data_IF_504017852290
#
_entry.id   IF_504017852290
#
_cell.length_a   1.000
_cell.length_b   1.000
_cell.length_c   1.000
_cell.angle_alpha   90.00
_cell.angle_beta   90.00
_cell.angle_gamma   90.00
#
_symmetry.space_group_name_H-M   'P 1'
#
loop_
_entity.id
_entity.type
_entity.pdbx_description
1 polymer ?
#
# COMPACT_ATOMS: atom_id res chain seq x y z
N UNK A 1 -8.10 -12.49 4.39
CA UNK A 1 -7.66 -13.19 2.69
C UNK A 1 -7.11 -14.82 3.16
N UNK A 2 -8.00 -15.75 2.65
CA UNK A 2 -7.68 -16.40 2.77
C UNK A 2 -6.27 -17.41 2.30
N UNK A 3 -5.82 -18.30 2.76
CA UNK A 3 -4.66 -19.24 2.61
C UNK A 3 -4.05 -19.29 1.15
N UNK A 4 -5.16 -19.46 0.17
CA UNK A 4 -4.95 -19.71 -1.36
C UNK A 4 -4.48 -18.53 -1.99
N UNK A 5 -4.64 -17.23 -1.28
CA UNK A 5 -4.89 -15.88 -2.11
C UNK A 5 -3.50 -15.26 -1.50
N UNK A 6 -2.46 -15.30 -1.02
CA UNK A 6 -1.54 -15.46 -0.28
C UNK A 6 -0.20 -16.08 -0.27
N UNK A 7 0.76 -15.65 -0.57
CA UNK A 7 2.07 -15.68 -0.86
C UNK A 7 2.26 -16.22 0.41
N UNK A 8 2.62 -16.30 2.06
CA UNK A 8 2.40 -16.65 3.13
C UNK A 8 1.58 -18.08 3.25
N UNK A 9 0.49 -18.17 2.61
CA UNK A 9 -0.86 -19.07 3.01
C UNK A 9 -0.31 -20.22 2.80
N UNK A 10 0.66 -21.04 1.78
CA UNK A 10 0.89 -22.12 1.33
C UNK A 10 1.76 -22.77 2.40
N UNK A 11 2.68 -21.94 3.27
CA UNK A 11 3.31 -22.49 4.12
C UNK A 11 2.63 -22.11 5.62
N UNK A 12 2.27 -21.54 5.55
CA UNK A 12 1.26 -20.84 7.29
C UNK A 12 -0.19 -21.83 7.52
N UNK A 13 -0.51 -22.05 6.31
CA UNK A 13 -2.38 -22.35 6.61
C UNK A 13 -3.24 -21.60 6.78
N UNK A 14 -2.57 -20.26 8.02
CA UNK A 14 -3.17 -19.35 8.24
C UNK A 14 -3.81 -18.10 7.25
N UNK A 15 -5.32 -17.43 7.11
CA UNK A 15 -5.57 -16.56 6.74
C UNK A 15 -4.93 -15.44 7.07
N UNK A 16 -4.64 -14.26 6.26
CA UNK A 16 -3.78 -12.91 6.60
C UNK A 16 -5.14 -12.27 6.63
N UNK A 17 -4.70 -11.64 8.07
CA UNK A 17 -5.72 -10.79 8.48
C UNK A 17 -5.52 -9.26 8.32
N UNK A 18 -6.33 -8.31 8.15
CA UNK A 18 -5.24 -7.03 8.29
C UNK A 18 -6.44 -6.56 8.99
N UNK A 19 -6.78 -5.04 9.76
CA UNK A 19 -7.42 -4.27 10.07
C UNK A 19 -8.14 -3.74 9.07
N UNK A 20 -9.10 -3.00 8.93
CA UNK A 20 -9.86 -1.81 7.92
C UNK A 20 -9.87 -0.98 8.68
N UNK A 21 -9.26 0.13 8.96
CA UNK A 21 -9.69 1.41 9.72
C UNK A 21 -10.45 2.13 9.33
N UNK A 22 -11.26 2.91 10.09
CA UNK A 22 -12.36 3.96 9.99
C UNK A 22 -11.63 4.98 8.81
N UNK A 23 -10.68 5.16 8.72
CA UNK A 23 -10.05 6.15 7.83
C UNK A 23 -9.64 5.51 6.39
N UNK A 24 -9.61 4.17 6.12
CA UNK A 24 -9.59 3.45 4.95
C UNK A 24 -10.88 3.00 4.54
N UNK A 25 -11.79 2.64 5.38
CA UNK A 25 -13.29 2.15 4.69
C UNK A 25 -13.32 2.70 3.89
N UNK A 26 -13.73 4.12 3.75
CA UNK A 26 -14.53 4.79 2.47
C UNK A 26 -14.17 4.86 1.35
N UNK A 27 -12.20 4.56 1.37
CA UNK A 27 -11.74 4.54 0.18
C UNK A 27 -11.48 3.03 -0.36
N UNK A 28 -11.92 2.10 0.43
CA UNK A 28 -12.35 0.84 -0.14
C UNK A 28 -13.36 0.90 -0.69
N UNK A 29 -14.39 1.17 -0.02
CA UNK A 29 -15.89 1.76 -0.63
C UNK A 29 -15.45 2.41 -2.21
N UNK A 30 -15.12 3.31 -1.67
CA UNK A 30 -14.34 4.57 -2.90
C UNK A 30 -14.10 3.27 -4.22
N UNK A 31 -13.05 2.42 -3.98
CA UNK A 31 -12.19 1.65 -4.86
C UNK A 31 -13.26 0.17 -5.61
N UNK A 32 -14.62 -0.35 -4.55
CA UNK A 32 -15.12 -1.29 -5.34
C UNK A 32 -16.37 -0.20 -6.08
N UNK A 33 -16.79 0.63 -5.74
CA UNK A 33 -17.34 1.30 -7.36
C UNK A 33 -17.05 1.68 -8.31
N UNK A 34 -15.64 1.95 -8.34
CA UNK A 34 -14.64 2.54 -9.21
C UNK A 34 -14.48 0.53 -10.46
N UNK A 35 -14.59 0.03 -9.25
CA UNK A 35 -13.68 -1.44 -10.28
C UNK A 35 -15.35 -2.29 -10.59
N UNK A 36 -16.68 -1.40 -10.63
CA UNK A 36 -17.77 -1.96 -10.86
C UNK A 36 -18.57 -3.67 -10.23
N UNK A 37 -19.05 -4.16 -10.67
CA UNK A 37 -19.76 -5.14 -10.26
C UNK A 37 -19.04 -6.50 -10.35
N UNK A 38 -18.25 -7.50 -9.24
CA UNK A 38 -17.28 -8.14 -8.80
C UNK A 38 -16.92 -8.55 -8.12
N UNK A 39 -16.05 -9.67 -7.68
CA UNK A 39 -15.82 -10.46 -6.95
C UNK A 39 -14.26 -9.77 -6.27
N UNK A 40 -13.73 -9.48 -6.90
CA UNK A 40 -11.91 -8.35 -6.77
C UNK A 40 -12.26 -6.78 -6.50
N UNK A 41 -11.79 -6.34 -5.49
CA UNK A 41 -11.50 -5.25 -5.62
C UNK A 41 -11.05 -4.52 -6.78
N UNK A 42 -9.95 -5.26 -7.63
CA UNK A 42 -9.51 -4.51 -8.63
C UNK A 42 -9.31 -5.42 -10.10
N UNK A 43 -10.10 -4.88 -10.95
CA UNK A 43 -10.62 -6.02 -11.99
C UNK A 43 -9.86 -5.40 -13.46
N UNK A 44 -9.89 -5.88 -14.23
CA UNK A 44 -9.23 -5.33 -15.78
C UNK A 44 -10.72 -4.82 -15.94
N UNK A 45 -10.07 -3.69 -16.84
CA UNK A 45 -11.21 -2.79 -17.66
C UNK A 45 -12.21 -3.12 -18.40
N UNK A 46 -13.86 -3.26 -17.69
CA UNK A 46 -14.46 -3.39 -18.70
C UNK A 46 -14.68 -5.22 -18.38
N UNK A 47 -14.18 -5.93 -17.06
CA UNK A 47 -14.50 -7.31 -16.87
C UNK A 47 -14.32 -7.24 -15.40
N UNK A 48 -15.16 -8.60 -14.95
CA UNK A 48 -15.13 -8.92 -13.71
C UNK A 48 -13.14 -10.10 -13.19
N UNK A 49 -13.11 -10.09 -14.55
CA UNK A 49 -11.31 -10.98 -14.27
C UNK A 49 -10.60 -9.69 -13.07
N UNK A 50 -9.74 -10.24 -12.26
CA UNK A 50 -8.56 -9.79 -11.60
C UNK A 50 -7.54 -9.06 -12.19
N UNK A 51 -7.21 -7.98 -12.15
CA UNK A 51 -5.90 -7.64 -12.73
C UNK A 51 -4.88 -8.80 -12.58
N UNK A 52 -4.10 -8.70 -13.58
CA UNK A 52 -2.58 -9.55 -13.78
C UNK A 52 -1.97 -9.12 -12.87
N UNK A 53 -0.73 -10.31 -12.53
CA UNK A 53 0.16 -9.90 -11.76
C UNK A 53 1.16 -8.64 -11.84
N UNK A 54 1.22 -7.98 -12.89
CA UNK A 54 2.24 -7.40 -13.23
C UNK A 54 1.31 -5.75 -13.49
N UNK A 55 -0.08 -5.92 -13.46
CA UNK A 55 -0.90 -4.43 -13.35
C UNK A 55 -0.26 -3.21 -12.39
N UNK A 56 0.38 -3.97 -11.36
CA UNK A 56 0.88 -2.74 -10.01
C UNK A 56 2.26 -2.44 -10.37
N UNK A 57 3.04 -3.07 -11.39
CA UNK A 57 4.32 -2.35 -12.13
C UNK A 57 3.78 -1.69 -12.71
N UNK A 58 2.87 -1.55 -13.42
CA UNK A 58 2.61 -0.54 -14.83
C UNK A 58 2.29 0.72 -14.07
N UNK A 59 1.74 0.62 -12.79
CA UNK A 59 0.89 1.49 -12.12
C UNK A 59 2.13 3.16 -12.07
N UNK A 60 3.03 3.32 -10.87
CA UNK A 60 3.75 4.04 -10.71
C UNK A 60 4.12 4.80 -12.64
N UNK A 61 4.86 4.13 -13.12
CA UNK A 61 5.17 4.35 -14.72
C UNK A 61 4.30 5.23 -15.45
N UNK A 62 2.99 5.28 -15.44
CA UNK A 62 1.30 5.25 -16.01
C UNK A 62 1.40 7.13 -15.27
N UNK A 63 1.11 6.83 -14.05
CA UNK A 63 0.94 7.65 -13.44
C UNK A 63 1.75 9.19 -13.54
N UNK A 64 3.18 8.74 -13.80
CA UNK A 64 4.34 9.62 -14.17
C UNK A 64 4.49 10.25 -15.15
N UNK A 65 3.90 9.51 -16.17
CA UNK A 65 3.74 9.66 -17.60
C UNK A 65 2.50 10.40 -18.05
N UNK A 66 1.60 10.60 -16.90
CA UNK A 66 0.13 11.03 -17.10
C UNK A 66 0.77 12.61 -16.86
N UNK A 67 1.50 12.73 -15.67
CA UNK A 67 1.61 13.86 -14.80
C UNK A 67 2.44 14.51 -15.69
N UNK A 68 3.25 14.13 -16.27
CA UNK A 68 4.32 15.11 -16.89
C UNK A 68 3.27 15.36 -18.63
N UNK A 69 2.13 14.52 -18.96
CA UNK A 69 1.42 14.96 -20.49
C UNK A 69 0.42 15.96 -19.98
N UNK A 70 0.32 16.25 -18.59
CA UNK A 70 -1.04 16.57 -18.49
C UNK A 70 -1.26 17.63 -17.60
N UNK A 71 0.28 17.86 -16.38
CA UNK A 71 0.50 19.00 -15.40
C UNK A 71 2.01 18.90 -15.89
N UNK A 72 2.64 18.96 -17.06
CA UNK A 72 4.21 19.67 -17.07
C UNK A 72 4.65 19.31 -15.58
N UNK A 73 4.48 18.12 -15.33
CA UNK A 73 5.20 18.00 -14.30
C UNK A 73 5.82 16.28 -13.90
N UNK A 74 7.83 16.31 -13.98
CA UNK A 74 8.88 15.86 -14.44
C UNK A 74 8.93 15.31 -13.14
N UNK A 75 8.49 14.04 -12.78
CA UNK A 75 9.19 13.19 -11.65
C UNK A 75 10.30 12.19 -11.74
N UNK A 76 10.95 11.90 -10.82
CA UNK A 76 11.94 10.80 -10.85
C UNK A 76 10.93 9.32 -10.76
N UNK A 77 11.68 8.49 -11.52
CA UNK A 77 11.29 7.42 -11.65
C UNK A 77 11.19 6.89 -9.99
N UNK A 78 10.28 5.86 -9.71
CA UNK A 78 10.15 5.28 -8.60
C UNK A 78 9.12 4.00 -8.71
N UNK A 79 9.34 3.03 -8.12
CA UNK A 79 8.61 1.84 -8.03
C UNK A 79 7.17 1.00 -6.84
N UNK A 80 6.75 0.23 -6.95
CA UNK A 80 6.00 -0.19 -5.44
C UNK A 80 6.27 -0.15 -5.07
N UNK A 81 7.57 -1.02 -5.01
CA UNK A 81 9.03 -1.49 -3.75
C UNK A 81 9.34 -0.41 -3.23
N UNK A 82 9.63 1.09 -3.52
CA UNK A 82 10.32 2.03 -3.19
C UNK A 82 9.12 2.72 -2.15
N UNK A 83 7.62 2.54 -2.61
CA UNK A 83 6.36 2.88 -1.35
C UNK A 83 6.50 1.92 -0.44
N UNK A 84 6.76 0.76 -0.46
CA UNK A 84 6.87 -0.25 0.49
C UNK A 84 8.29 0.24 1.13
N UNK A 85 9.21 0.31 1.20
CA UNK A 85 10.85 0.91 1.72
C UNK A 85 10.23 2.02 2.45
N UNK A 86 9.91 3.18 2.12
CA UNK A 86 9.63 4.26 2.25
C UNK A 86 8.57 4.06 3.69
N UNK A 87 7.49 3.22 3.55
CA UNK A 87 6.32 2.90 4.41
C UNK A 87 7.33 2.21 5.61
N UNK A 88 8.12 1.00 5.32
CA UNK A 88 9.06 -0.08 6.18
C UNK A 88 9.87 1.17 7.16
N UNK A 89 10.34 1.88 6.27
CA UNK A 89 11.09 3.08 7.10
C UNK A 89 10.60 3.56 8.34
N UNK A 90 9.27 4.52 8.13
CA UNK A 90 8.54 5.28 8.87
C UNK A 90 8.12 4.46 9.93
N UNK A 91 7.71 2.81 9.25
CA UNK A 91 7.38 2.35 10.84
C UNK A 91 7.85 1.72 11.92
N UNK A 92 9.24 1.96 11.88
CA UNK A 92 10.24 1.86 12.71
C UNK A 92 9.99 3.31 13.80
N UNK A 93 9.24 4.25 13.61
CA UNK A 93 8.92 5.49 14.70
C UNK A 93 7.66 5.15 15.16
N UNK A 94 6.95 4.01 14.85
CA UNK A 94 5.43 4.12 14.82
C UNK A 94 4.99 2.76 15.57
N UNK A 95 5.63 1.59 15.46
CA UNK A 95 5.43 0.49 16.02
C UNK A 95 6.74 -0.24 16.21
N UNK A 96 7.00 -0.70 16.43
CA UNK A 96 7.79 -2.54 17.31
C UNK A 96 7.96 -3.09 15.76
N UNK A 97 9.22 -3.60 15.50
CA UNK A 97 9.96 -4.13 14.39
C UNK A 97 8.92 -5.65 13.79
N UNK A 98 8.84 -6.45 14.43
CA UNK A 98 8.35 -7.51 14.12
C UNK A 98 6.32 -6.93 13.99
N UNK A 99 6.31 -6.10 14.65
CA UNK A 99 4.41 -5.58 13.97
C UNK A 99 4.99 -4.98 12.64
N UNK A 100 6.12 -3.61 12.21
CA UNK A 100 6.39 -3.31 11.38
C UNK A 100 6.15 -4.46 9.45
N UNK A 101 7.14 -5.53 9.96
CA UNK A 101 7.15 -6.96 9.19
C UNK A 101 6.00 -7.47 8.97
N UNK A 102 5.37 -7.73 10.18
CA UNK A 102 3.99 -8.13 9.64
C UNK A 102 2.54 -7.64 9.05
N UNK A 103 2.99 -6.40 9.36
CA UNK A 103 1.71 -4.96 8.30
C UNK A 103 2.47 -5.07 6.90
N UNK A 104 3.64 -5.18 6.74
CA UNK A 104 4.10 -5.62 5.25
C UNK A 104 3.96 -6.96 4.51
N UNK A 105 3.20 -7.98 5.76
CA UNK A 105 3.35 -8.90 5.18
C UNK A 105 4.58 -10.07 4.75
N UNK A 106 5.79 -9.84 5.78
CA UNK A 106 7.14 -10.44 5.56
C UNK A 106 7.15 -11.55 6.34
N UNK A 107 7.65 -12.73 6.36
CA UNK A 107 8.52 -13.42 7.57
C UNK A 107 8.66 -12.97 8.60
N UNK A 108 8.29 -13.37 9.89
CA UNK A 108 9.13 -13.00 11.03
C UNK A 108 10.39 -13.68 11.18
N UNK A 109 11.61 -13.46 11.50
CA UNK A 109 12.46 -14.09 11.84
C UNK A 109 12.47 -15.70 12.85
N UNK A 110 13.47 -16.40 12.15
CA UNK A 110 13.91 -17.64 12.98
C UNK A 110 12.43 -18.06 14.06
N UNK A 111 12.74 -18.67 15.20
CA UNK A 111 11.71 -18.85 16.25
C UNK A 111 10.35 -18.72 16.42
N UNK A 112 10.56 -17.28 15.92
CA UNK A 112 9.01 -16.59 16.15
C UNK A 112 7.93 -16.61 15.77
N UNK A 113 8.30 -17.69 14.75
CA UNK A 113 7.25 -17.66 13.76
C UNK A 113 6.05 -19.06 14.17
N UNK A 114 7.28 -19.97 14.81
CA UNK A 114 7.06 -21.61 15.06
C UNK A 114 6.08 -20.89 16.30
N UNK A 115 6.34 -19.69 17.56
CA UNK A 115 5.73 -19.75 19.14
C UNK A 115 4.25 -18.61 19.14
N UNK A 116 4.89 -17.29 17.72
CA UNK A 116 3.88 -16.31 18.00
C UNK A 116 2.81 -16.68 17.28
N UNK A 117 1.46 -16.96 17.79
CA UNK A 117 0.58 -16.92 16.83
C UNK A 117 -0.48 -15.95 17.00
N UNK A 118 0.22 -14.36 17.79
CA UNK A 118 -0.91 -13.62 17.96
C UNK A 118 -0.57 -12.22 16.91
N UNK A 119 -2.20 -12.37 16.49
CA UNK A 119 -2.38 -11.36 14.70
C UNK A 119 -2.01 -9.86 15.16
N UNK A 120 -1.67 -9.04 16.24
CA UNK A 120 -1.51 -7.59 15.97
C UNK A 120 -2.40 -6.86 16.06
N UNK A 121 -3.75 -7.54 15.66
CA UNK A 121 -4.32 -6.32 15.10
C UNK A 121 -4.48 -5.16 15.74
N UNK A 122 -4.85 -5.34 17.21
CA UNK A 122 -4.91 -3.97 17.69
C UNK A 122 -3.56 -2.77 17.32
N UNK A 123 -2.64 -3.33 17.54
CA UNK A 123 -1.18 -2.68 17.11
C UNK A 123 -1.03 -2.38 16.12
N UNK A 124 -1.50 -3.03 15.06
CA UNK A 124 -1.35 -2.80 13.31
C UNK A 124 -2.29 -1.77 13.30
N UNK A 125 -3.47 -1.97 13.91
CA UNK A 125 -4.83 -1.09 14.19
C UNK A 125 -3.99 0.71 14.82
N UNK A 126 -3.48 0.70 15.74
CA UNK A 126 -2.63 1.87 15.76
C UNK A 126 -1.46 2.03 15.05
N UNK A 127 -0.65 1.39 15.15
CA UNK A 127 0.41 1.87 13.59
C UNK A 127 0.16 2.32 12.68
N UNK A 128 -1.00 2.04 12.03
CA UNK A 128 -2.11 2.36 10.79
C UNK A 128 -2.57 3.94 10.96
N UNK A 129 -2.99 3.66 12.06
CA UNK A 129 -3.52 5.03 12.61
C UNK A 129 -2.67 5.98 12.43
N UNK A 130 -1.21 5.84 13.10
CA UNK A 130 -0.58 6.75 13.60
C UNK A 130 0.23 7.12 11.98
N UNK A 131 0.55 6.37 11.29
CA UNK A 131 0.59 6.55 9.42
C UNK A 131 -0.12 7.61 9.01
N UNK A 132 -1.35 7.10 9.00
CA UNK A 132 -2.50 7.84 8.10
C UNK A 132 -2.35 9.38 8.78
N UNK A 133 -2.10 9.56 10.51
CA UNK A 133 -1.97 11.21 10.18
C UNK A 133 -0.69 12.09 9.92
N UNK A 134 0.75 10.63 9.62
CA UNK A 134 1.96 11.49 9.39
C UNK A 134 1.71 12.00 7.69
N UNK A 135 0.72 10.72 7.13
CA UNK A 135 0.68 10.94 5.40
C UNK A 135 -0.17 11.81 5.18
N UNK A 136 -1.21 12.47 5.78
CA UNK A 136 -1.71 13.88 5.99
C UNK A 136 -0.85 14.91 6.17
N UNK A 137 -0.44 15.01 6.86
CA UNK A 137 0.96 16.11 7.02
C UNK A 137 1.56 16.06 6.06
N UNK A 138 1.57 15.21 5.08
CA UNK A 138 2.16 15.73 3.74
C UNK A 138 1.41 15.78 2.48
N UNK A 139 0.36 15.29 2.52
CA UNK A 139 -1.07 15.75 2.09
C UNK A 139 -1.91 16.79 2.04
N UNK A 140 -1.78 17.46 3.13
CA UNK A 140 -2.29 18.75 3.07
C UNK A 140 -1.75 19.76 3.03
N UNK A 141 -0.16 19.79 2.49
CA UNK A 141 0.54 21.11 1.89
C UNK A 141 0.12 21.16 0.45
N UNK A 142 -0.87 20.30 0.08
CA UNK A 142 -1.38 20.54 -1.02
C UNK A 142 -1.77 22.09 -2.24
N UNK A 143 -1.18 23.15 -1.06
CA UNK A 143 -1.56 24.28 -1.89
C UNK A 143 -0.10 25.02 -2.32
N UNK A 144 0.93 23.86 -1.73
CA UNK A 144 2.52 25.38 -2.37
C UNK A 144 3.16 24.01 -3.30
N UNK A 145 3.03 22.94 -4.24
CA UNK A 145 3.46 22.12 -5.02
C UNK A 145 3.22 22.17 -6.72
N UNK A 146 2.25 23.27 -6.77
CA UNK A 146 1.94 23.68 -8.27
C UNK A 146 3.08 24.66 -8.74
N UNK A 147 3.97 25.51 -8.48
CA UNK A 147 4.52 26.37 -8.72
C UNK A 147 6.40 25.84 -9.01
N UNK A 148 6.88 24.68 -8.69
CA UNK A 148 8.24 24.22 -8.93
C UNK A 148 8.29 24.48 -10.12
N UNK A 149 9.07 25.15 -11.29
CA UNK A 149 9.35 25.04 -12.48
C UNK A 149 10.52 24.00 -12.64
N UNK A 150 10.56 22.76 -13.55
CA UNK A 150 11.64 22.13 -13.68
C UNK A 150 13.19 22.34 -13.90
N UNK A 151 14.47 23.17 -13.40
CA UNK A 151 15.73 23.15 -13.82
C UNK A 151 16.01 22.63 -14.88
N UNK A 152 15.65 22.75 -15.74
CA UNK A 152 16.81 22.02 -17.24
C UNK A 152 18.21 21.74 -16.95
N UNK A 153 18.63 20.30 -16.60
CA UNK A 153 19.96 19.59 -16.38
C UNK A 153 20.60 20.36 -18.02
N UNK A 154 21.60 21.11 -17.57
CA UNK A 154 22.72 21.41 -18.43
C UNK A 154 23.38 20.79 -19.43
#
# INVERSE_FOLDING_TARGET
MPPANHKMGKSTKKPLLRPITPKIEPLLKEAFMLSGEGKHLFNNSGSDKPMGQGAPLALPYNLMQWLLRHRDYGMKHWSVHDLRKTARTNFSELTEPHIAEIMLGHKLPGQWQVYDHYDYLKEQTEAYTKWWVKLNKFTDHRQKVVDRPLKKAS
#
